data_IF_111711603094
#
_entry.id   IF_111711603094
#
_cell.length_a   1.000
_cell.length_b   1.000
_cell.length_c   1.000
_cell.angle_alpha   90.00
_cell.angle_beta   90.00
_cell.angle_gamma   90.00
#
_symmetry.space_group_name_H-M   'P 1'
#
loop_
_entity.id
_entity.type
_entity.pdbx_description
1 polymer ?
#
# COMPACT_ATOMS: atom_id res chain seq x y z
N UNK A 1 -21.63 -3.82 -18.29
CA UNK A 1 -20.84 -4.90 -18.71
C UNK A 1 -21.40 -6.34 -17.63
N UNK A 2 -21.41 -7.41 -18.22
CA UNK A 2 -22.07 -8.78 -17.51
C UNK A 2 -20.64 -8.95 -16.69
N UNK A 3 -21.06 -9.16 -15.16
CA UNK A 3 -19.94 -9.79 -14.42
C UNK A 3 -19.69 -11.34 -14.77
N UNK A 4 -18.28 -11.29 -15.36
CA UNK A 4 -17.73 -12.73 -15.76
C UNK A 4 -17.61 -13.86 -14.98
N UNK A 5 -18.24 -14.81 -14.78
CA UNK A 5 -17.75 -16.13 -14.22
C UNK A 5 -16.51 -16.48 -14.06
N UNK A 6 -15.40 -16.30 -13.39
CA UNK A 6 -14.46 -17.28 -13.40
C UNK A 6 -13.95 -18.37 -12.43
N UNK A 7 -12.99 -19.34 -13.01
CA UNK A 7 -13.01 -20.26 -11.51
C UNK A 7 -12.38 -19.86 -10.94
N UNK A 8 -12.41 -20.54 -9.20
CA UNK A 8 -11.47 -19.96 -8.15
C UNK A 8 -10.33 -19.72 -8.50
N UNK A 9 -9.29 -20.34 -9.36
CA UNK A 9 -7.81 -20.44 -9.59
C UNK A 9 -7.85 -19.02 -10.54
N UNK A 10 -8.99 -18.77 -11.40
CA UNK A 10 -8.98 -17.34 -12.23
C UNK A 10 -8.65 -16.47 -11.46
N UNK A 11 -10.17 -16.08 -10.34
CA UNK A 11 -10.58 -15.37 -9.66
C UNK A 11 -9.44 -14.67 -8.73
N UNK A 12 -9.08 -15.98 -8.19
CA UNK A 12 -7.88 -15.69 -7.19
C UNK A 12 -6.37 -15.17 -7.57
N UNK A 13 -6.28 -15.36 -8.87
CA UNK A 13 -4.77 -14.65 -9.30
C UNK A 13 -5.23 -13.14 -9.66
N UNK A 14 -6.60 -12.80 -10.16
CA UNK A 14 -7.24 -11.69 -10.09
C UNK A 14 -6.80 -11.04 -8.81
N UNK A 15 -7.34 -11.31 -7.70
CA UNK A 15 -6.66 -10.95 -6.43
C UNK A 15 -5.86 -10.66 -5.85
N UNK A 16 -4.76 -11.49 -6.53
CA UNK A 16 -3.33 -11.28 -5.76
C UNK A 16 -2.45 -9.92 -6.84
N UNK A 17 -3.09 -10.32 -7.66
CA UNK A 17 -2.69 -9.30 -8.81
C UNK A 17 -2.97 -7.79 -8.10
N UNK A 18 -4.62 -7.90 -7.46
CA UNK A 18 -4.43 -6.47 -6.98
C UNK A 18 -4.21 -6.26 -5.84
N UNK A 19 -3.94 -7.30 -4.68
CA UNK A 19 -3.26 -6.93 -3.84
C UNK A 19 -1.78 -6.68 -3.96
N UNK A 20 -1.11 -6.59 -5.09
CA UNK A 20 0.36 -6.70 -5.67
C UNK A 20 0.47 -5.35 -5.84
N UNK A 21 -0.58 -5.06 -6.94
CA UNK A 21 -0.90 -3.09 -7.52
C UNK A 21 0.43 -3.45 -8.49
N UNK A 22 0.99 -4.22 -9.03
CA UNK A 22 2.24 -4.56 -9.65
C UNK A 22 2.40 -5.20 -10.40
N UNK A 23 3.37 -4.83 -11.50
CA UNK A 23 4.16 -6.27 -12.33
C UNK A 23 4.50 -7.19 -11.51
N UNK A 24 3.67 -8.42 -11.58
CA UNK A 24 4.31 -9.71 -11.09
C UNK A 24 4.22 -11.00 -12.06
N UNK A 25 5.74 -11.09 -11.87
CA UNK A 25 5.98 -12.82 -12.66
C UNK A 25 5.56 -13.90 -12.47
N UNK A 26 5.27 -14.55 -13.32
CA UNK A 26 4.98 -15.78 -12.87
C UNK A 26 5.36 -17.43 -12.08
N UNK A 27 6.58 -16.99 -11.81
CA UNK A 27 7.11 -17.22 -10.69
C UNK A 27 6.66 -17.24 -9.15
N UNK A 28 7.02 -15.31 -9.01
CA UNK A 28 6.24 -15.32 -8.10
C UNK A 28 4.80 -15.23 -7.82
N UNK A 29 4.16 -15.40 -8.44
CA UNK A 29 2.69 -15.42 -8.64
C UNK A 29 2.04 -16.37 -7.71
N UNK A 30 2.89 -17.72 -7.86
CA UNK A 30 2.75 -19.00 -7.60
C UNK A 30 2.83 -19.07 -6.02
N UNK A 31 3.35 -18.45 -5.83
CA UNK A 31 3.90 -18.62 -3.60
C UNK A 31 2.15 -18.23 -3.42
N UNK A 32 1.72 -17.12 -3.92
CA UNK A 32 -0.03 -16.87 -3.59
C UNK A 32 -1.12 -17.12 -3.82
N UNK A 33 -1.01 -17.83 -5.51
CA UNK A 33 -2.13 -18.17 -5.68
C UNK A 33 -2.03 -19.60 -6.54
N UNK A 34 -3.02 -20.62 -6.92
CA UNK A 34 -2.62 -22.03 -7.94
C UNK A 34 -1.68 -21.43 -9.18
N UNK A 35 -1.04 -21.98 -9.72
CA UNK A 35 -0.44 -21.53 -11.30
C UNK A 35 -1.03 -21.33 -12.06
N UNK A 36 -0.53 -19.78 -12.68
CA UNK A 36 -1.06 -18.93 -13.83
C UNK A 36 -0.61 -20.41 -14.77
N UNK A 37 -1.78 -21.27 -15.36
CA UNK A 37 -1.93 -22.12 -16.56
C UNK A 37 -1.82 -20.85 -17.96
N UNK A 38 -1.08 -21.51 -19.01
CA UNK A 38 -1.30 -21.07 -20.34
C UNK A 38 -2.94 -20.63 -20.60
N UNK A 39 -3.33 -21.65 -20.45
CA UNK A 39 -5.04 -21.44 -20.81
C UNK A 39 -5.55 -20.69 -19.66
N UNK A 40 -5.28 -20.53 -18.82
CA UNK A 40 -6.03 -19.18 -17.84
C UNK A 40 -5.48 -17.78 -18.53
N UNK A 41 -4.25 -17.60 -18.52
CA UNK A 41 -3.50 -16.77 -18.91
C UNK A 41 -4.34 -16.06 -19.83
N UNK A 42 -4.62 -17.25 -21.25
CA UNK A 42 -4.76 -16.66 -22.71
C UNK A 42 -6.26 -16.60 -22.29
N UNK A 43 -6.76 -17.05 -21.46
CA UNK A 43 -8.52 -16.50 -21.10
C UNK A 43 -8.51 -15.15 -20.40
N UNK A 44 -7.67 -14.89 -19.24
CA UNK A 44 -8.14 -13.65 -18.89
C UNK A 44 -7.52 -12.68 -19.36
N UNK A 45 -6.39 -13.23 -20.44
CA UNK A 45 -5.91 -11.72 -21.45
C UNK A 45 -6.90 -11.50 -22.27
N UNK A 46 -7.64 -12.73 -22.98
CA UNK A 46 -9.04 -12.27 -24.06
C UNK A 46 -10.05 -11.79 -23.20
N UNK A 47 -10.74 -11.96 -22.21
CA UNK A 47 -11.27 -11.40 -21.30
C UNK A 47 -11.16 -9.70 -20.94
N UNK A 48 -10.03 -9.14 -21.31
CA UNK A 48 -8.75 -7.78 -20.93
C UNK A 48 -9.00 -7.73 -19.31
N UNK A 49 -8.90 -8.58 -18.62
CA UNK A 49 -9.05 -8.70 -17.48
C UNK A 49 -7.53 -8.87 -17.03
N UNK A 50 -6.27 -8.94 -17.26
CA UNK A 50 -4.89 -8.99 -17.20
C UNK A 50 -3.92 -8.64 -18.56
N UNK A 51 -2.98 -7.92 -18.48
CA UNK A 51 -2.44 -7.92 -19.47
C UNK A 51 -0.65 -8.50 -18.78
N UNK A 52 -0.35 -9.29 -20.18
CA UNK A 52 0.81 -10.27 -20.03
C UNK A 52 1.83 -9.86 -21.09
N UNK A 53 2.91 -9.62 -20.53
CA UNK A 53 4.13 -9.75 -21.34
C UNK A 53 5.48 -10.49 -20.98
N UNK A 54 6.13 -10.63 -21.97
CA UNK A 54 7.28 -11.73 -21.65
C UNK A 54 8.38 -11.21 -21.17
N UNK A 55 8.92 -11.65 -19.85
CA UNK A 55 9.80 -10.73 -18.87
C UNK A 55 10.95 -11.76 -19.09
N UNK A 56 12.01 -11.35 -18.40
CA UNK A 56 12.97 -12.04 -17.64
C UNK A 56 13.37 -13.70 -18.36
N UNK A 57 14.42 -14.18 -18.72
CA UNK A 57 14.63 -15.33 -18.51
C UNK A 57 13.21 -16.31 -19.06
N UNK A 58 12.44 -16.07 -19.96
CA UNK A 58 11.01 -16.53 -20.77
C UNK A 58 9.85 -16.38 -19.78
N UNK A 59 10.08 -15.86 -18.62
CA UNK A 59 9.06 -15.67 -17.49
C UNK A 59 7.69 -14.46 -18.39
N UNK A 60 6.71 -15.10 -18.23
CA UNK A 60 5.54 -14.07 -18.19
C UNK A 60 5.41 -13.56 -16.86
N UNK A 61 5.04 -11.80 -17.15
CA UNK A 61 5.00 -11.21 -15.80
C UNK A 61 3.31 -10.34 -16.44
N UNK A 62 2.79 -10.36 -14.90
CA UNK A 62 1.27 -10.00 -15.29
C UNK A 62 0.59 -8.98 -14.42
N UNK A 63 0.07 -8.12 -14.84
CA UNK A 63 -0.43 -6.94 -14.03
C UNK A 63 -2.23 -6.60 -14.63
N UNK A 64 -2.79 -6.25 -13.47
CA UNK A 64 -4.54 -5.37 -13.63
C UNK A 64 -4.61 -5.08 -14.94
N UNK A 65 -5.52 -5.12 -15.80
CA UNK A 65 -6.11 -3.87 -16.92
C UNK A 65 -6.67 -3.16 -15.75
N UNK A 66 -7.62 -1.77 -16.26
CA UNK A 66 -8.49 -0.99 -15.35
C UNK A 66 -9.48 -2.11 -15.82
N UNK A 67 -9.86 -2.64 -16.23
CA UNK A 67 -11.24 -4.07 -15.99
C UNK A 67 -10.85 -4.93 -15.41
N UNK A 68 -9.56 -5.11 -15.25
CA UNK A 68 -9.63 -6.40 -13.60
C UNK A 68 -9.93 -5.73 -12.66
N UNK A 69 -9.13 -4.54 -12.51
CA UNK A 69 -9.83 -3.85 -11.05
C UNK A 69 -11.20 -3.27 -10.91
N UNK A 70 -11.94 -3.12 -11.82
CA UNK A 70 -13.40 -2.67 -12.12
C UNK A 70 -14.01 -4.41 -11.68
N UNK A 71 -13.63 -5.35 -12.23
CA UNK A 71 -13.97 -6.75 -12.02
C UNK A 71 -14.01 -7.35 -10.16
N UNK A 72 -12.05 -6.67 -10.24
CA UNK A 72 -12.21 -7.00 -8.33
C UNK A 72 -13.40 -6.21 -7.86
N UNK A 73 -13.53 -4.97 -8.25
CA UNK A 73 -14.57 -4.26 -7.33
C UNK A 73 -15.91 -4.87 -7.36
N UNK A 74 -16.21 -5.57 -8.49
CA UNK A 74 -17.64 -5.98 -8.60
C UNK A 74 -17.65 -7.31 -7.65
N UNK A 75 -17.08 -7.80 -7.74
CA UNK A 75 -16.99 -9.54 -7.06
C UNK A 75 -17.05 -9.45 -5.55
N UNK A 76 -16.28 -7.38 -4.90
CA UNK A 76 -16.15 -7.92 -3.40
C UNK A 76 -18.03 -7.62 -2.94
N UNK A 77 -18.64 -7.47 -4.29
CA UNK A 77 -19.98 -7.33 -3.64
C UNK A 77 -20.61 -8.90 -4.31
N UNK A 78 -20.50 -9.37 -4.81
CA UNK A 78 -20.64 -10.51 -5.37
C UNK A 78 -20.99 -11.69 -3.67
N UNK A 79 -22.15 -12.41 -4.74
CA UNK A 79 -22.61 -13.85 -3.20
C UNK A 79 -21.30 -14.74 -3.87
N UNK A 80 -21.07 -15.76 -2.29
CA UNK A 80 -20.51 -16.56 -2.77
C UNK A 80 -20.64 -17.90 -3.28
N UNK A 81 -19.83 -18.47 -4.16
CA UNK A 81 -20.61 -20.03 -5.04
C UNK A 81 -21.23 -20.61 -4.50
N UNK A 82 -22.14 -20.70 -5.52
CA UNK A 82 -23.11 -22.09 -4.96
C UNK A 82 -22.34 -23.72 -4.74
N UNK A 83 -23.13 -23.69 -3.36
CA UNK A 83 -22.05 -25.08 -2.68
C UNK A 83 -20.99 -24.44 -1.59
N UNK A 84 -20.55 -23.14 -1.78
CA UNK A 84 -19.29 -23.05 -1.15
C UNK A 84 -19.20 -23.30 0.39
N UNK A 85 -18.35 -23.95 0.82
CA UNK A 85 -17.64 -24.30 2.03
C UNK A 85 -18.36 -23.04 3.36
N UNK A 86 -17.63 -22.94 4.42
CA UNK A 86 -18.44 -22.24 5.91
C UNK A 86 -17.25 -21.11 5.62
N UNK A 87 -15.96 -21.24 5.58
CA UNK A 87 -14.91 -20.22 5.56
C UNK A 87 -15.14 -19.61 4.23
N UNK A 88 -15.38 -20.03 3.14
CA UNK A 88 -15.41 -19.27 2.00
C UNK A 88 -16.63 -18.22 1.97
N UNK A 89 -17.70 -18.66 2.33
CA UNK A 89 -18.82 -17.90 2.82
C UNK A 89 -18.62 -16.92 3.88
N UNK A 90 -18.08 -16.81 5.12
CA UNK A 90 -17.06 -16.22 5.80
C UNK A 90 -16.76 -15.12 4.94
N UNK A 91 -15.31 -15.31 4.04
CA UNK A 91 -14.88 -14.49 3.50
C UNK A 91 -15.49 -13.82 2.54
N UNK A 92 -16.18 -14.02 1.64
CA UNK A 92 -17.23 -13.30 0.85
C UNK A 92 -17.85 -12.40 1.93
N UNK A 93 -18.60 -12.68 2.83
CA UNK A 93 -19.28 -11.27 3.94
C UNK A 93 -18.26 -10.42 4.51
N UNK A 94 -16.80 -10.66 4.63
CA UNK A 94 -15.92 -9.85 4.82
C UNK A 94 -15.45 -8.48 3.65
N UNK A 95 -15.46 -9.67 2.33
CA UNK A 95 -15.37 -8.60 1.43
C UNK A 95 -16.77 -7.94 1.07
N UNK A 96 -17.55 -8.25 1.11
CA UNK A 96 -18.74 -7.57 1.01
C UNK A 96 -19.14 -6.02 1.90
N UNK A 97 -18.61 -6.46 2.96
CA UNK A 97 -18.31 -5.34 4.14
C UNK A 97 -17.50 -4.39 3.48
N UNK A 98 -16.20 -4.89 3.06
CA UNK A 98 -15.03 -4.08 2.41
C UNK A 98 -15.71 -3.31 1.44
N UNK A 99 -16.31 -4.19 0.42
CA UNK A 99 -17.17 -3.37 -0.86
C UNK A 99 -18.14 -2.13 -0.16
N UNK A 100 -18.73 -2.48 0.96
CA UNK A 100 -19.91 -1.17 1.37
C UNK A 100 -19.05 -0.17 1.66
N UNK A 101 -18.04 -0.52 2.64
CA UNK A 101 -16.91 0.61 3.13
C UNK A 101 -16.49 1.32 1.85
N UNK A 102 -15.73 0.83 1.06
CA UNK A 102 -15.67 1.80 0.05
C UNK A 102 -16.34 2.49 -1.15
N UNK A 103 -17.61 1.65 -1.12
CA UNK A 103 -18.68 2.90 -1.58
C UNK A 103 -19.02 3.75 -0.78
N UNK A 104 -19.19 3.70 0.29
CA UNK A 104 -19.53 4.89 1.49
C UNK A 104 -18.80 6.02 1.45
N UNK A 105 -17.67 5.45 1.37
CA UNK A 105 -16.23 6.83 1.02
C UNK A 105 -16.03 7.32 -0.23
N UNK A 106 -16.90 6.88 -1.23
CA UNK A 106 -15.99 7.07 -2.75
C UNK A 106 -14.35 6.77 -2.99
N UNK A 107 -14.18 5.53 -2.04
CA UNK A 107 -12.73 4.82 -2.12
C UNK A 107 -12.64 3.64 -3.87
N UNK A 108 -11.71 4.20 -4.55
CA UNK A 108 -11.26 2.95 -5.25
C UNK A 108 -10.59 1.94 -4.75
N UNK A 109 -10.46 0.67 -5.75
CA UNK A 109 -9.50 -0.25 -5.12
C UNK A 109 -8.25 0.20 -5.52
N UNK A 110 -7.70 0.56 -6.68
CA UNK A 110 -6.47 1.30 -6.70
C UNK A 110 -5.85 2.47 -5.84
N UNK A 111 -6.62 3.09 -4.56
CA UNK A 111 -6.37 3.92 -4.46
C UNK A 111 -5.72 3.54 -2.98
N UNK A 112 -6.50 2.14 -2.38
CA UNK A 112 -6.30 1.38 -0.97
C UNK A 112 -4.87 0.61 -1.44
N UNK A 113 -5.34 -0.12 -2.22
CA UNK A 113 -4.34 -1.58 -2.91
C UNK A 113 -2.98 -0.46 -4.00
N UNK A 114 -1.89 -0.55 -3.39
CA UNK A 114 -0.55 0.11 -3.84
C UNK A 114 0.81 -0.91 -4.13
N UNK A 115 1.65 -0.96 -4.99
CA UNK A 115 2.93 -1.73 -5.17
C UNK A 115 2.91 -1.56 -3.23
N UNK A 116 3.51 -2.68 -2.97
CA UNK A 116 4.71 -3.50 -1.69
C UNK A 116 5.86 -2.21 -2.12
N UNK A 117 6.06 -1.26 -1.65
CA UNK A 117 7.13 -0.56 -1.84
C UNK A 117 8.63 -1.41 -1.44
N UNK A 118 8.63 -2.56 -0.77
CA UNK A 118 9.29 -3.46 0.34
C UNK A 118 10.24 -4.59 -1.01
N UNK A 119 9.28 -4.35 -2.07
CA UNK A 119 9.35 -5.39 -3.38
C UNK A 119 10.25 -4.90 -4.17
N UNK A 120 10.61 -3.40 -3.89
CA UNK A 120 12.35 -3.28 -5.06
C UNK A 120 13.40 -3.21 -4.52
N UNK A 121 13.46 -3.44 -3.23
CA UNK A 121 14.82 -4.02 -2.01
C UNK A 121 15.57 -4.93 -2.60
N UNK A 122 15.32 -5.04 -3.92
CA UNK A 122 17.20 -5.93 -4.65
C UNK A 122 17.88 -5.43 -5.20
N UNK A 123 17.64 -4.17 -5.15
CA UNK A 123 18.98 -3.62 -5.73
C UNK A 123 19.39 -2.19 -5.02
N UNK A 124 20.66 -1.89 -4.69
CA UNK A 124 21.55 -0.99 -4.25
C UNK A 124 20.87 -0.60 -2.90
N UNK A 125 22.23 -0.67 -1.68
CA UNK A 125 21.74 0.24 -0.92
C UNK A 125 21.51 1.57 -0.77
N UNK A 126 20.62 2.05 -0.77
CA UNK A 126 19.69 3.47 -0.68
C UNK A 126 19.50 3.43 0.89
N UNK A 127 20.18 4.19 1.69
CA UNK A 127 20.29 3.81 2.70
C UNK A 127 18.82 3.45 3.43
N UNK A 128 18.13 2.40 4.36
CA UNK A 128 16.78 2.47 5.15
C UNK A 128 16.75 3.78 6.03
N UNK A 129 15.97 4.62 5.28
CA UNK A 129 15.21 6.13 5.43
C UNK A 129 14.58 6.16 7.13
N UNK A 130 13.48 5.36 7.05
CA UNK A 130 12.89 4.73 8.25
C UNK A 130 13.91 4.44 9.89
N UNK A 131 14.80 3.88 9.36
CA UNK A 131 15.75 3.51 10.57
C UNK A 131 16.73 4.36 10.80
N UNK A 132 17.62 5.19 9.86
CA UNK A 132 17.60 6.72 10.32
C UNK A 132 17.04 7.71 11.05
N UNK A 133 15.58 7.82 10.70
CA UNK A 133 14.76 8.81 11.27
C UNK A 133 14.59 7.82 12.73
N UNK A 134 14.52 6.97 12.68
CA UNK A 134 14.27 6.18 14.30
C UNK A 134 15.66 6.20 14.98
N UNK A 135 16.67 6.18 14.28
CA UNK A 135 18.05 6.41 14.90
C UNK A 135 18.42 8.10 15.53
N UNK A 136 18.26 8.92 14.67
CA UNK A 136 18.08 10.44 15.13
C UNK A 136 17.18 10.86 15.81
N UNK A 137 15.86 10.34 16.00
CA UNK A 137 14.76 10.59 16.83
C UNK A 137 15.30 10.15 18.02
N UNK A 138 15.97 8.82 18.59
CA UNK A 138 16.53 8.20 19.86
C UNK A 138 17.49 8.80 20.31
N UNK A 139 18.62 9.55 19.20
CA UNK A 139 19.92 10.71 19.64
C UNK A 139 19.39 12.30 20.21
N UNK A 140 18.01 12.22 19.40
CA UNK A 140 17.60 13.44 19.90
C UNK A 140 16.38 13.92 21.07
N UNK A 141 16.00 12.92 21.07
CA UNK A 141 14.53 12.23 21.76
C UNK A 141 14.98 12.46 23.58
N UNK A 142 14.81 13.51 24.46
CA UNK A 142 15.02 13.42 25.87
C UNK A 142 14.22 11.70 26.28
N UNK A 143 13.64 11.35 25.97
CA UNK A 143 12.79 10.27 26.56
C UNK A 143 12.09 9.38 25.23
N UNK A 144 11.50 8.15 25.13
CA UNK A 144 10.74 7.28 24.07
C UNK A 144 9.11 8.66 24.49
N UNK A 145 8.37 8.77 23.44
CA UNK A 145 7.40 9.35 23.18
C UNK A 145 7.62 11.12 23.93
N UNK A 146 8.92 11.66 23.38
CA UNK A 146 9.11 12.97 23.59
C UNK A 146 8.86 13.52 22.43
N UNK A 147 8.06 14.85 22.32
CA UNK A 147 8.05 15.72 21.04
C UNK A 147 9.49 16.27 20.27
N UNK A 148 9.79 15.71 19.11
CA UNK A 148 10.37 16.55 18.38
C UNK A 148 9.73 17.87 17.07
N UNK A 149 10.14 18.47 17.17
CA UNK A 149 10.18 19.51 15.69
C UNK A 149 10.32 19.01 14.17
N UNK A 150 9.71 18.65 13.35
CA UNK A 150 10.30 18.19 12.61
C UNK A 150 11.58 19.00 11.40
N UNK A 151 10.96 20.39 11.64
CA UNK A 151 12.24 21.23 11.27
C UNK A 151 13.64 20.42 12.13
N UNK A 152 13.79 20.24 13.49
CA UNK A 152 15.35 19.85 14.02
C UNK A 152 15.16 18.52 13.35
N UNK A 153 14.38 17.35 13.01
CA UNK A 153 14.47 16.60 12.27
C UNK A 153 15.17 16.41 11.06
N UNK A 154 14.98 17.35 10.56
CA UNK A 154 15.07 17.65 9.41
C UNK A 154 16.66 17.68 8.87
N UNK A 155 16.63 18.92 9.85
CA UNK A 155 17.98 19.32 9.96
C UNK A 155 18.96 18.60 10.07
N UNK A 156 18.79 17.10 11.02
CA UNK A 156 19.59 16.46 11.45
C UNK A 156 19.76 15.26 10.18
N UNK A 157 19.26 15.25 9.50
CA UNK A 157 18.65 14.58 7.79
C UNK A 157 19.06 15.47 7.26
N UNK A 158 20.03 16.10 7.04
CA UNK A 158 19.96 17.31 6.09
C UNK A 158 20.55 16.99 4.37
N UNK A 159 21.26 15.61 4.64
CA UNK A 159 21.18 14.80 3.05
C UNK A 159 20.29 14.35 2.63
N UNK A 160 18.62 14.14 3.12
CA UNK A 160 18.34 13.90 2.85
C UNK A 160 16.86 15.03 1.37
N UNK A 161 16.39 14.38 0.35
CA UNK A 161 15.80 15.47 0.01
C UNK A 161 14.24 15.75 0.64
N UNK A 162 13.39 16.93 0.40
CA UNK A 162 12.39 17.30 1.12
C UNK A 162 11.30 16.11 1.23
N UNK A 163 10.69 15.83 -0.27
CA UNK A 163 9.53 14.71 -0.55
C UNK A 163 10.05 13.64 0.08
N UNK A 164 10.98 13.02 -0.48
CA UNK A 164 11.56 11.82 0.79
C UNK A 164 11.40 11.91 1.71
N UNK A 165 11.53 12.50 2.59
CA UNK A 165 11.94 12.84 3.96
C UNK A 165 10.24 12.69 4.29
N UNK A 166 9.28 13.59 3.73
CA UNK A 166 7.87 13.52 4.03
C UNK A 166 6.81 12.28 3.90
N UNK A 167 7.39 11.69 2.92
CA UNK A 167 6.56 10.61 2.51
C UNK A 167 7.34 9.48 3.43
N UNK A 168 8.60 9.46 3.86
CA UNK A 168 9.17 8.30 4.56
C UNK A 168 7.95 8.98 6.14
N UNK A 169 7.89 10.23 6.76
CA UNK A 169 7.13 10.53 7.78
C UNK A 169 5.75 10.16 8.03
N UNK A 170 5.06 10.12 6.84
CA UNK A 170 3.88 9.95 6.66
C UNK A 170 3.54 8.37 7.00
N UNK A 171 4.47 7.69 5.78
CA UNK A 171 4.32 6.60 6.07
C UNK A 171 4.77 5.91 7.55
N UNK A 172 5.60 6.56 8.43
CA UNK A 172 6.09 6.07 9.54
C UNK A 172 4.68 6.58 10.82
N UNK A 173 4.01 7.56 10.26
CA UNK A 173 3.03 7.78 11.26
C UNK A 173 1.81 6.13 11.13
N UNK A 174 1.85 5.34 10.13
CA UNK A 174 0.97 4.48 10.09
C UNK A 174 1.14 3.61 10.85
N UNK A 175 2.19 3.09 11.58
CA UNK A 175 3.11 2.52 12.34
C UNK A 175 2.75 2.41 13.72
N UNK A 176 2.47 1.45 14.79
CA UNK A 176 2.02 1.49 16.18
C UNK A 176 2.74 2.38 16.84
N UNK A 177 2.88 3.55 17.56
CA UNK A 177 3.75 4.04 18.70
C UNK A 177 4.35 5.21 17.81
N UNK A 178 3.84 5.40 16.69
CA UNK A 178 4.53 6.71 15.80
C UNK A 178 3.58 8.24 15.84
N UNK A 179 3.64 9.04 16.38
CA UNK A 179 2.76 9.94 15.97
C UNK A 179 3.57 11.32 15.72
N UNK A 180 2.62 11.97 14.51
CA UNK A 180 3.07 12.61 13.71
C UNK A 180 1.53 13.90 14.05
N UNK A 181 2.28 14.99 14.11
CA UNK A 181 0.88 16.16 14.47
C UNK A 181 0.86 17.15 14.66
N UNK A 182 -0.24 18.43 14.14
CA UNK A 182 -0.10 19.67 13.73
C UNK A 182 0.44 20.50 15.77
N UNK A 183 1.37 21.63 15.61
CA UNK A 183 1.45 22.11 16.87
C UNK A 183 0.09 22.97 16.94
N UNK A 184 -0.39 22.60 17.85
CA UNK A 184 -1.82 23.36 18.35
C UNK A 184 -1.41 24.88 18.67
N UNK A 185 -0.28 24.91 19.55
CA UNK A 185 0.14 26.46 19.69
C UNK A 185 1.00 27.09 18.87
N UNK A 186 0.15 27.94 17.85
CA UNK A 186 0.98 28.38 16.93
C UNK A 186 1.82 29.51 17.06
N UNK A 187 1.65 30.22 17.97
CA UNK A 187 2.24 30.77 18.37
C UNK A 187 4.07 30.59 18.87
N UNK A 188 4.32 29.67 19.00
CA UNK A 188 5.34 28.41 19.17
C UNK A 188 6.44 28.20 17.68
N UNK A 189 5.33 28.72 16.65
CA UNK A 189 5.98 28.02 15.27
C UNK A 189 7.30 28.97 14.98
N UNK A 190 8.24 29.02 15.07
CA UNK A 190 9.07 29.69 13.80
C UNK A 190 9.24 29.60 12.39
N UNK A 191 9.08 30.63 11.52
CA UNK A 191 9.54 29.89 10.15
C UNK A 191 9.93 29.34 9.47
N UNK A 192 10.95 28.66 10.37
CA UNK A 192 11.60 26.67 10.10
C UNK A 192 10.56 26.16 10.09
N UNK A 193 9.90 26.02 11.36
CA UNK A 193 9.08 25.11 11.98
C UNK A 193 7.70 24.78 10.49
N UNK A 194 7.23 26.07 10.40
CA UNK A 194 6.43 26.63 9.25
C UNK A 194 6.58 25.96 7.93
N UNK A 195 8.15 26.29 7.57
CA UNK A 195 8.43 25.72 5.99
C UNK A 195 9.41 24.20 6.21
N UNK A 196 9.08 23.39 7.23
CA UNK A 196 9.48 21.81 7.37
C UNK A 196 8.32 21.34 7.61
N UNK A 197 6.94 21.87 7.83
CA UNK A 197 5.92 21.69 8.26
C UNK A 197 5.34 20.22 7.10
N UNK A 198 5.04 18.93 7.65
CA UNK A 198 4.96 18.06 6.71
C UNK A 198 3.20 17.71 6.95
N UNK A 199 2.72 17.78 5.03
CA UNK A 199 1.43 17.76 4.98
C UNK A 199 0.39 16.29 5.48
N UNK A 200 -0.03 16.21 6.12
CA UNK A 200 -1.16 14.90 6.30
C UNK A 200 -2.02 15.01 5.77
N UNK A 201 -2.73 14.65 4.76
CA UNK A 201 -4.07 15.38 4.63
C UNK A 201 -4.41 16.34 3.78
N UNK A 202 -5.28 17.04 5.18
CA UNK A 202 -5.24 19.00 4.79
C UNK A 202 -4.41 19.45 5.83
N UNK A 203 -3.80 18.75 6.86
CA UNK A 203 -3.10 19.24 8.28
C UNK A 203 -1.70 19.45 7.53
N UNK A 204 -0.97 20.58 8.20
CA UNK A 204 0.41 20.79 8.56
C UNK A 204 0.88 20.16 9.85
N UNK A 205 1.67 19.44 10.20
CA UNK A 205 1.78 18.48 11.01
C UNK A 205 3.66 19.00 11.36
N UNK A 206 4.03 19.47 12.21
CA UNK A 206 5.07 19.96 12.93
C UNK A 206 5.95 19.09 13.99
N UNK A 207 4.98 18.38 14.78
CA UNK A 207 5.95 17.54 16.08
C UNK A 207 5.59 15.78 15.89
N UNK A 208 6.96 15.30 16.06
CA UNK A 208 7.10 13.98 15.74
C UNK A 208 7.28 13.32 17.00
N UNK A 209 6.83 12.21 16.88
CA UNK A 209 7.34 11.40 18.42
C UNK A 209 7.44 9.56 18.33
N UNK A 210 7.91 9.10 18.82
CA UNK A 210 8.02 7.43 18.35
C UNK A 210 8.41 6.97 20.26
N UNK A 211 7.14 6.46 20.43
CA UNK A 211 7.61 5.42 21.86
C UNK A 211 7.99 4.27 21.86
N UNK A 212 8.16 3.82 22.95
CA UNK A 212 9.00 2.61 23.06
C UNK A 212 8.16 1.92 22.44
N UNK A 213 8.68 0.54 21.77
CA UNK A 213 7.81 -0.56 21.20
C UNK A 213 8.17 -1.94 22.20
#
# INVERSE_FOLDING_TARGET
>A
MEHVSLTPSQSAVLFVLMSQAREVPNPELRHYAPELTKRSRETLNHLGLIDSVKGPRNSFVHILTDRGWAWCARELAEQPPKGAQPPIRALYTVMAAIGRYLAAEDLRLFEVFRPDDTAGATGQAAPNLPGRIRGAYAAMAARPGAWLSVAALRAALADVDTTTFDDALVDMQRTPGVSLIPQEDRALLGDSDRAAAVVVGTQECHLFAIEEQ
#
